data_IF_037672082190
#
_entry.id   IF_037672082190
#
_cell.length_a   1.000
_cell.length_b   1.000
_cell.length_c   1.000
_cell.angle_alpha   90.00
_cell.angle_beta   90.00
_cell.angle_gamma   90.00
#
_symmetry.space_group_name_H-M   'P 1'
#
loop_
_entity.id
_entity.type
_entity.pdbx_description
1 polymer ?
#
# COMPACT_ATOMS: atom_id res chain seq x y z
N UNK A 1 -11.28 18.59 20.61
CA UNK A 1 -11.68 17.96 18.85
C UNK A 1 -10.44 16.84 17.97
N UNK A 2 -9.28 17.68 18.44
CA UNK A 2 -8.30 16.95 17.42
C UNK A 2 -7.65 15.87 18.61
N UNK A 3 -7.65 16.36 20.05
CA UNK A 3 -7.84 14.60 20.85
C UNK A 3 -8.63 13.53 20.77
N UNK A 4 -10.23 13.63 20.49
CA UNK A 4 -10.98 12.66 20.35
C UNK A 4 -11.07 12.29 18.80
N UNK A 5 -10.34 12.57 18.18
CA UNK A 5 -10.24 11.76 16.49
C UNK A 5 -9.03 10.97 16.80
N UNK A 6 -7.62 11.73 17.95
CA UNK A 6 -6.43 11.22 17.50
C UNK A 6 -6.49 9.58 18.70
N UNK A 7 -7.32 9.71 19.69
CA UNK A 7 -7.42 8.88 20.81
C UNK A 7 -8.02 7.16 20.32
N UNK A 8 -8.77 7.13 18.96
CA UNK A 8 -8.50 5.74 18.79
C UNK A 8 -7.36 4.65 18.01
N UNK A 9 -6.71 5.50 17.54
CA UNK A 9 -5.44 5.50 17.12
C UNK A 9 -4.10 4.80 18.04
N UNK A 10 -4.24 5.93 19.22
CA UNK A 10 -3.40 5.69 20.26
C UNK A 10 -4.06 4.20 20.91
N UNK A 11 -4.55 4.35 21.25
CA UNK A 11 -5.96 3.11 22.10
C UNK A 11 -5.49 1.78 20.83
N UNK A 12 -5.23 1.97 19.72
CA UNK A 12 -5.14 0.82 18.68
C UNK A 12 -3.78 0.51 18.91
N UNK A 13 -3.08 1.57 18.70
CA UNK A 13 -1.50 1.20 19.01
C UNK A 13 -0.93 0.90 20.26
N UNK A 14 -1.46 1.48 21.50
CA UNK A 14 -1.27 0.85 22.68
C UNK A 14 -1.66 -0.81 23.11
N UNK A 15 -2.73 -0.84 22.28
CA UNK A 15 -2.87 -2.48 22.61
C UNK A 15 -1.68 -3.31 21.67
N UNK A 16 -0.96 -3.22 20.62
CA UNK A 16 -0.24 -3.41 19.72
C UNK A 16 1.39 -3.44 20.67
N UNK A 17 1.53 -2.44 21.15
CA UNK A 17 2.64 -1.77 21.89
C UNK A 17 2.86 -2.79 23.47
N UNK A 18 1.91 -3.21 23.71
CA UNK A 18 1.80 -4.09 25.37
C UNK A 18 1.97 -5.22 24.83
N UNK A 19 1.23 -6.21 23.53
CA UNK A 19 1.34 -6.78 23.29
C UNK A 19 2.52 -7.69 22.59
N UNK A 20 3.32 -6.43 22.32
CA UNK A 20 4.37 -6.76 21.71
C UNK A 20 5.57 -6.96 22.47
N UNK A 21 5.12 -5.88 23.85
CA UNK A 21 5.95 -6.24 25.11
C UNK A 21 5.55 -7.96 25.72
N UNK A 22 5.24 -8.18 26.11
CA UNK A 22 4.30 -8.86 26.83
C UNK A 22 4.69 -10.31 26.34
N UNK A 23 5.04 -10.24 24.65
CA UNK A 23 5.44 -11.25 24.07
C UNK A 23 6.95 -11.49 24.30
N UNK A 24 7.73 -9.95 23.83
CA UNK A 24 8.85 -10.27 24.48
C UNK A 24 9.42 -10.95 25.91
N UNK A 25 8.53 -10.67 26.94
CA UNK A 25 8.55 -11.17 28.04
C UNK A 25 8.40 -12.56 28.27
N UNK A 26 7.06 -13.11 27.41
CA UNK A 26 7.54 -14.25 27.03
C UNK A 26 8.56 -15.69 26.89
N UNK A 27 9.27 -14.69 25.75
CA UNK A 27 10.31 -15.04 25.23
C UNK A 27 11.53 -15.29 26.25
N UNK A 28 11.89 -14.57 27.46
CA UNK A 28 12.59 -14.59 28.76
C UNK A 28 13.30 -13.15 28.68
N UNK A 29 12.69 -11.91 28.08
CA UNK A 29 12.89 -10.96 28.52
C UNK A 29 12.62 -10.48 30.00
N UNK A 30 13.41 -10.05 30.83
CA UNK A 30 12.32 -9.33 32.03
C UNK A 30 11.67 -7.94 31.75
N UNK A 31 10.20 -8.11 32.40
CA UNK A 31 9.71 -7.34 32.32
C UNK A 31 10.02 -5.88 32.40
N UNK A 32 10.22 -5.51 33.70
CA UNK A 32 11.06 -4.04 33.61
C UNK A 32 12.27 -3.42 32.88
N UNK A 33 12.53 -4.23 32.17
CA UNK A 33 14.13 -4.10 31.52
C UNK A 33 13.28 -2.90 30.40
N UNK A 34 14.27 -1.97 30.20
CA UNK A 34 14.12 -0.99 29.58
C UNK A 34 14.38 -0.92 28.45
N UNK A 35 15.30 -1.84 27.93
CA UNK A 35 15.56 -2.94 26.48
C UNK A 35 14.53 -3.50 26.29
N UNK A 36 13.62 -4.06 26.57
CA UNK A 36 12.22 -4.76 26.48
C UNK A 36 11.43 -3.77 25.76
N UNK A 37 11.33 -2.65 26.45
CA UNK A 37 10.59 -1.87 25.91
C UNK A 37 10.86 -0.75 24.74
N UNK A 38 12.43 -0.61 24.66
CA UNK A 38 12.87 -0.34 24.19
C UNK A 38 12.88 -1.18 22.47
N UNK A 39 12.62 -2.24 22.36
CA UNK A 39 12.81 -3.22 21.77
C UNK A 39 11.10 -3.62 21.17
N UNK A 40 10.16 -3.12 22.10
CA UNK A 40 8.99 -3.21 21.90
C UNK A 40 8.43 -1.86 20.66
N UNK A 41 8.35 -1.02 21.11
CA UNK A 41 8.89 0.12 20.08
C UNK A 41 9.36 0.45 18.90
N UNK A 42 10.52 -0.75 18.87
CA UNK A 42 11.44 -0.69 17.18
C UNK A 42 9.90 -1.65 16.63
N UNK A 43 10.00 -3.16 17.06
CA UNK A 43 9.29 -4.13 16.62
C UNK A 43 7.91 -3.22 16.37
N UNK A 44 6.78 -2.21 17.13
CA UNK A 44 5.66 -1.88 16.77
C UNK A 44 5.97 -1.02 15.44
N UNK A 45 6.84 0.08 15.40
CA UNK A 45 7.19 0.71 14.60
C UNK A 45 7.49 -0.10 13.16
N UNK A 46 8.52 -1.21 13.04
CA UNK A 46 8.27 -2.53 11.72
C UNK A 46 6.80 -2.92 11.27
N UNK A 47 6.25 -3.40 12.80
CA UNK A 47 4.68 -3.94 12.21
C UNK A 47 4.11 -3.10 11.65
N UNK A 48 4.36 -1.81 11.89
CA UNK A 48 3.13 -0.75 11.73
C UNK A 48 3.35 -0.47 9.68
N UNK A 49 4.99 -0.06 9.87
CA UNK A 49 5.40 -0.33 8.51
C UNK A 49 5.39 -1.12 7.24
N UNK A 50 4.99 -2.79 7.98
CA UNK A 50 4.93 -3.63 7.14
C UNK A 50 3.49 -3.65 6.55
N UNK A 51 2.55 -3.10 7.53
CA UNK A 51 0.89 -3.49 7.22
C UNK A 51 0.75 -1.87 6.19
N UNK A 52 1.86 -0.58 6.23
CA UNK A 52 1.59 0.38 5.12
C UNK A 52 2.03 -0.05 3.79
N UNK A 53 2.68 -0.88 3.66
CA UNK A 53 3.42 -1.31 2.45
C UNK A 53 2.56 -1.22 1.19
N UNK A 54 1.63 -2.12 1.22
CA UNK A 54 0.38 -2.02 0.04
C UNK A 54 0.04 -0.53 0.00
N UNK A 55 -0.26 0.44 1.15
CA UNK A 55 -0.52 1.73 0.73
C UNK A 55 0.78 2.32 -0.17
N UNK A 56 1.59 2.17 0.50
CA UNK A 56 3.17 2.48 0.10
C UNK A 56 3.28 2.53 -1.58
N UNK A 57 3.43 1.28 -1.93
CA UNK A 57 3.31 0.19 -2.95
C UNK A 57 2.08 1.58 -4.24
N UNK A 58 1.10 1.72 -3.88
CA UNK A 58 0.11 2.39 -4.61
C UNK A 58 0.48 3.88 -4.98
N UNK A 59 0.76 4.41 -3.55
CA UNK A 59 1.70 5.50 -3.73
C UNK A 59 2.75 5.92 -4.42
N UNK A 60 3.36 5.17 -4.87
CA UNK A 60 5.03 5.45 -5.25
C UNK A 60 4.40 5.05 -6.78
N UNK A 61 3.34 4.16 -7.21
CA UNK A 61 3.11 4.12 -8.34
C UNK A 61 2.20 5.57 -9.00
N UNK A 62 1.56 5.84 -8.60
CA UNK A 62 0.89 7.79 -8.41
C UNK A 62 1.65 8.54 -8.59
N UNK A 63 2.61 8.30 -7.85
CA UNK A 63 3.87 9.37 -8.08
C UNK A 63 4.81 9.33 -9.39
N UNK A 64 4.82 8.07 -9.45
CA UNK A 64 5.39 7.85 -11.05
C UNK A 64 4.70 8.36 -12.06
N UNK A 65 3.22 8.10 -11.94
CA UNK A 65 2.61 8.43 -13.04
C UNK A 65 2.37 9.62 -13.18
N UNK A 66 1.82 10.42 -11.93
CA UNK A 66 2.33 12.36 -12.03
C UNK A 66 3.76 12.91 -12.75
N UNK A 67 4.60 12.04 -12.57
CA UNK A 67 6.20 12.43 -12.88
C UNK A 67 6.35 11.99 -14.36
N UNK A 68 5.31 11.15 -14.87
CA UNK A 68 5.65 11.07 -16.40
C UNK A 68 4.63 11.96 -16.99
N UNK A 69 3.92 12.18 -16.59
CA UNK A 69 3.19 13.44 -17.16
C UNK A 69 3.41 15.19 -17.15
N UNK A 70 4.87 15.10 -16.18
CA UNK A 70 5.30 16.65 -16.12
C UNK A 70 5.93 16.96 -17.56
N UNK A 71 6.31 16.58 -18.19
CA UNK A 71 6.24 17.24 -19.31
C UNK A 71 5.39 18.17 -19.99
N UNK A 72 4.42 17.85 -19.94
CA UNK A 72 2.97 18.38 -20.38
C UNK A 72 2.72 19.15 -19.42
N UNK A 73 2.78 18.80 -18.13
CA UNK A 73 2.35 20.07 -16.86
C UNK A 73 3.33 21.44 -17.11
N UNK A 74 5.07 21.32 -17.63
CA UNK A 74 5.53 22.07 -17.93
C UNK A 74 4.79 23.04 -19.31
N UNK A 75 4.42 22.38 -20.36
CA UNK A 75 4.27 23.17 -21.07
C UNK A 75 2.96 24.00 -21.16
N UNK A 76 1.83 23.38 -20.29
CA UNK A 76 0.85 24.71 -19.37
C UNK A 76 1.59 25.75 -18.66
N UNK A 77 2.36 25.16 -17.61
CA UNK A 77 3.29 26.10 -17.03
C UNK A 77 3.61 27.27 -17.84
N UNK A 78 4.40 27.00 -19.04
CA UNK A 78 5.22 28.11 -19.93
C UNK A 78 4.15 28.77 -20.42
N UNK A 79 3.02 28.25 -20.83
CA UNK A 79 1.59 28.83 -21.72
C UNK A 79 1.52 30.23 -20.92
N UNK A 80 1.41 30.23 -19.33
CA UNK A 80 1.13 30.86 -18.30
C UNK A 80 2.15 31.59 -17.78
N UNK A 81 2.86 31.54 -17.77
CA UNK A 81 4.39 32.00 -17.00
C UNK A 81 4.50 33.61 -17.84
N UNK A 82 4.97 34.35 -16.74
CA UNK A 82 4.53 35.98 -16.31
C UNK A 82 3.36 36.65 -16.38
N UNK A 83 2.08 35.74 -16.73
CA UNK A 83 0.73 36.11 -16.06
C UNK A 83 -0.21 35.96 -15.00
N UNK A 84 -0.06 37.11 -14.47
CA UNK A 84 0.07 37.47 -12.99
C UNK A 84 -1.54 37.51 -12.83
N UNK A 85 -2.75 37.86 -13.29
CA UNK A 85 -4.00 37.68 -13.69
C UNK A 85 -4.86 36.46 -12.64
N UNK A 86 -5.73 37.08 -12.02
CA UNK A 86 -6.51 35.95 -11.66
C UNK A 86 -7.04 34.72 -12.79
N UNK A 87 -7.30 35.36 -13.95
CA UNK A 87 -8.46 34.38 -14.74
C UNK A 87 -7.13 33.66 -15.35
N UNK A 88 -5.76 34.06 -15.71
CA UNK A 88 -4.37 33.14 -15.88
C UNK A 88 -4.31 32.02 -15.22
N UNK A 89 -4.32 32.15 -14.00
CA UNK A 89 -4.26 31.57 -13.06
C UNK A 89 -5.51 30.34 -13.15
N UNK A 90 -6.50 30.57 -12.88
CA UNK A 90 -7.69 30.07 -12.94
C UNK A 90 -7.76 28.97 -14.37
N UNK A 91 -6.95 29.54 -15.66
CA UNK A 91 -7.24 28.91 -16.70
C UNK A 91 -6.30 27.65 -16.37
N UNK A 92 -4.88 28.10 -15.90
CA UNK A 92 -3.51 27.55 -15.78
C UNK A 92 -4.18 26.09 -14.34
N UNK A 93 -4.56 26.28 -13.47
CA UNK A 93 -4.93 25.07 -12.92
C UNK A 93 -6.24 24.10 -13.48
N UNK A 94 -7.13 24.46 -14.43
CA UNK A 94 -8.20 23.56 -14.88
C UNK A 94 -7.49 22.84 -16.02
N UNK A 95 -6.56 23.30 -16.94
CA UNK A 95 -6.04 23.05 -17.69
C UNK A 95 -4.94 21.68 -17.23
N UNK A 96 -4.21 22.18 -15.93
CA UNK A 96 -3.55 20.82 -15.09
C UNK A 96 -4.38 20.10 -14.51
N UNK A 97 -5.75 19.98 -13.89
CA UNK A 97 -6.69 19.38 -13.76
C UNK A 97 -7.37 18.29 -14.75
N UNK A 98 -7.09 18.89 -15.80
CA UNK A 98 -7.98 18.27 -17.41
C UNK A 98 -6.93 17.14 -17.71
N UNK A 99 -5.44 17.87 -17.53
CA UNK A 99 -4.56 16.89 -17.67
C UNK A 99 -4.55 15.38 -16.84
N UNK A 100 -4.53 15.66 -15.73
CA UNK A 100 -4.16 15.15 -14.18
C UNK A 100 -5.49 14.28 -14.58
N UNK A 101 -6.52 14.54 -14.62
CA UNK A 101 -7.65 13.47 -15.42
C UNK A 101 -7.55 12.65 -16.19
N UNK A 102 -6.99 13.40 -17.35
CA UNK A 102 -6.95 12.23 -19.11
C UNK A 102 -6.29 11.51 -18.46
N UNK A 103 -5.37 11.78 -17.72
CA UNK A 103 -3.94 10.51 -17.52
C UNK A 103 -4.43 9.87 -16.19
N UNK A 104 -5.25 9.82 -15.33
CA UNK A 104 -6.35 9.13 -14.09
C UNK A 104 -5.09 9.37 -13.06
N UNK A 105 -4.20 10.63 -12.82
CA UNK A 105 -3.17 10.78 -12.07
C UNK A 105 -4.28 11.57 -10.64
N UNK A 106 -3.84 11.24 -9.29
CA UNK A 106 -4.39 12.30 -8.17
C UNK A 106 -3.43 13.55 -8.06
N UNK A 107 -3.64 14.40 -7.74
CA UNK A 107 -3.08 15.51 -7.41
C UNK A 107 -2.56 15.70 -6.12
N UNK A 108 -3.34 14.68 -5.01
CA UNK A 108 -2.66 14.06 -3.78
C UNK A 108 -1.96 13.17 -3.62
N UNK A 109 -1.60 12.73 -4.89
CA UNK A 109 -0.71 11.91 -4.70
C UNK A 109 0.93 11.46 -3.87
N UNK A 110 1.56 13.03 -4.47
CA UNK A 110 2.72 13.55 -3.51
C UNK A 110 2.39 13.58 -1.99
N UNK A 111 1.46 14.11 -1.57
CA UNK A 111 1.31 14.37 -0.16
C UNK A 111 0.37 12.78 0.87
N UNK A 112 0.11 12.40 -0.38
CA UNK A 112 -0.39 11.01 0.41
C UNK A 112 0.54 10.53 1.58
N UNK A 113 1.90 10.48 1.72
CA UNK A 113 2.84 9.69 2.60
C UNK A 113 2.80 10.49 3.80
N UNK A 114 2.28 12.02 3.72
CA UNK A 114 2.24 12.68 4.52
C UNK A 114 1.00 12.79 5.31
N UNK A 115 -0.14 12.04 4.95
CA UNK A 115 -1.17 11.91 5.27
C UNK A 115 -1.68 10.88 6.23
N UNK A 116 -0.90 9.66 5.67
CA UNK A 116 -0.83 8.38 6.54
C UNK A 116 0.29 8.47 7.80
N UNK A 117 1.06 8.89 7.43
CA UNK A 117 1.84 8.92 8.32
C UNK A 117 1.61 10.02 9.73
N UNK A 118 1.18 11.32 9.36
CA UNK A 118 0.18 11.64 10.53
C UNK A 118 -0.27 10.87 11.82
N UNK A 119 -1.39 9.71 11.40
CA UNK A 119 -2.29 9.24 12.34
C UNK A 119 -1.23 8.28 13.22
N UNK A 120 -0.23 8.10 12.07
CA UNK A 120 0.91 7.02 13.00
C UNK A 120 1.58 7.45 14.23
N UNK A 121 2.38 8.87 13.83
CA UNK A 121 3.03 9.69 14.68
C UNK A 121 2.52 10.18 15.80
N UNK A 122 1.36 10.62 15.65
CA UNK A 122 0.22 11.51 16.63
C UNK A 122 -0.33 10.45 17.44
N UNK A 123 -0.78 9.14 16.51
CA UNK A 123 -1.13 8.40 17.64
C UNK A 123 -0.14 7.69 18.66
N UNK A 124 1.39 7.29 18.40
CA UNK A 124 2.44 6.84 18.88
C UNK A 124 2.91 7.93 20.51
N UNK A 125 3.03 9.27 19.47
CA UNK A 125 2.95 10.43 20.53
C UNK A 125 2.44 10.33 21.66
N UNK A 126 0.65 10.21 21.51
CA UNK A 126 -0.38 10.38 22.06
C UNK A 126 -0.06 9.21 23.46
N UNK A 127 -0.34 7.81 22.40
CA UNK A 127 0.18 6.81 23.39
C UNK A 127 1.20 7.07 24.87
N UNK A 128 2.36 7.84 24.67
CA UNK A 128 3.90 7.72 25.04
C UNK A 128 3.56 8.62 26.00
N UNK A 129 2.71 10.17 25.92
CA UNK A 129 2.37 11.04 26.55
C UNK A 129 1.65 10.67 27.99
N UNK A 130 0.77 9.58 27.32
CA UNK A 130 -0.26 8.54 28.14
C UNK A 130 0.47 8.35 29.27
N UNK A 131 1.53 7.54 28.98
CA UNK A 131 2.13 6.59 30.21
C UNK A 131 2.99 7.76 31.15
N UNK A 132 3.04 9.11 30.64
CA UNK A 132 3.53 9.86 31.92
C UNK A 132 2.70 10.35 32.48
N UNK A 133 1.10 10.46 31.98
CA UNK A 133 -0.09 11.20 32.90
C UNK A 133 -0.75 10.14 33.51
N UNK A 134 -0.66 8.46 33.04
CA UNK A 134 -1.71 7.90 33.65
C UNK A 134 -0.45 7.38 34.97
N UNK A 135 0.49 7.59 34.86
CA UNK A 135 1.94 7.26 35.73
C UNK A 135 1.63 8.11 37.02
N UNK A 136 1.43 9.76 36.62
CA UNK A 136 1.22 10.69 37.32
C UNK A 136 -0.46 10.73 38.04
N UNK A 137 -1.65 10.00 37.84
CA UNK A 137 -2.50 10.32 38.06
C UNK A 137 -3.28 11.21 37.36
N UNK A 138 -2.57 11.96 36.42
CA UNK A 138 -3.53 12.85 35.98
C UNK A 138 -4.19 12.81 34.33
N UNK A 139 -3.79 11.81 33.69
CA UNK A 139 -4.07 11.30 32.88
C UNK A 139 -5.81 11.76 32.66
N UNK A 140 -7.45 12.31 31.31
CA UNK A 140 -8.11 12.72 31.06
C UNK A 140 -8.39 12.53 29.76
N UNK A 141 -9.39 12.13 29.53
CA UNK A 141 -10.06 11.81 28.70
C UNK A 141 -11.63 12.42 28.37
N UNK A 142 -11.57 13.13 26.87
CA UNK A 142 -13.48 13.95 27.30
C UNK A 142 -13.49 14.88 28.38
N UNK A 143 -12.29 15.18 29.18
CA UNK A 143 -12.46 15.92 30.77
C UNK A 143 -13.11 15.15 31.79
N UNK A 144 -12.98 13.87 31.66
CA UNK A 144 -13.26 12.46 33.22
C UNK A 144 -11.83 12.06 33.41
N UNK A 145 -11.24 12.20 34.55
CA UNK A 145 -10.21 11.66 35.07
C UNK A 145 -10.18 9.96 34.68
N UNK A 146 -9.29 9.69 34.08
CA UNK A 146 -9.12 8.40 33.49
C UNK A 146 -7.79 7.38 33.75
N UNK A 147 -7.62 6.47 34.50
CA UNK A 147 -6.48 5.80 34.96
C UNK A 147 -5.66 4.74 34.05
N UNK A 148 -6.16 4.84 32.48
CA UNK A 148 -5.91 3.86 31.48
C UNK A 148 -6.12 4.43 30.25
N UNK A 149 -5.33 3.81 29.26
CA UNK A 149 -5.41 3.83 27.69
C UNK A 149 -5.14 2.64 27.15
N UNK A 150 -6.23 1.92 26.89
CA UNK A 150 -6.59 0.75 26.85
C UNK A 150 -5.50 -0.19 27.61
N UNK A 151 -4.91 -1.02 27.39
CA UNK A 151 -3.62 -1.91 28.33
C UNK A 151 -2.83 -0.97 29.08
N UNK A 152 -2.32 0.06 28.74
CA UNK A 152 -1.25 1.11 29.39
C UNK A 152 -2.30 1.55 30.59
N UNK A 153 -2.41 0.21 31.57
CA UNK A 153 -2.77 0.82 32.97
C UNK A 153 -1.87 1.76 34.13
N UNK A 154 -2.08 2.13 35.19
CA UNK A 154 -1.52 2.73 36.19
C UNK A 154 0.21 1.65 36.53
N UNK A 155 -0.05 0.72 36.47
CA UNK A 155 1.09 -0.18 36.55
C UNK A 155 1.84 -0.71 35.83
N UNK A 156 1.56 -0.60 34.45
CA UNK A 156 2.24 -0.85 32.96
C UNK A 156 2.77 0.45 33.02
N UNK A 157 2.18 1.94 33.10
CA UNK A 157 2.97 2.80 32.82
C UNK A 157 3.95 3.29 33.55
N UNK A 158 3.65 2.95 35.16
CA UNK A 158 5.15 2.95 36.31
C UNK A 158 6.18 2.58 35.64
N UNK A 159 5.77 1.15 35.24
CA UNK A 159 6.99 0.22 34.23
C UNK A 159 7.92 0.77 33.56
N UNK A 160 6.94 1.53 32.61
CA UNK A 160 7.44 2.08 31.57
C UNK A 160 8.66 3.66 31.69
N UNK A 161 7.67 4.28 32.88
CA UNK A 161 7.86 5.73 33.29
C UNK A 161 9.67 5.14 34.34
N UNK A 162 9.50 4.22 34.64
CA UNK A 162 10.72 3.28 35.31
C UNK A 162 12.07 2.99 34.40
N UNK A 163 11.58 2.95 33.50
CA UNK A 163 12.33 1.88 32.05
C UNK A 163 13.54 2.92 31.82
N UNK A 164 14.59 2.56 31.59
CA UNK A 164 15.78 3.62 31.65
C UNK A 164 16.49 2.64 29.82
N UNK A 165 17.06 3.49 28.89
CA UNK A 165 18.27 3.19 28.01
C UNK A 165 18.98 3.91 27.93
N UNK A 166 20.01 3.37 28.11
CA UNK A 166 21.44 3.66 28.24
C UNK A 166 21.71 5.38 29.00
N UNK A 167 21.07 4.59 30.46
CA UNK A 167 20.57 5.71 31.62
C UNK A 167 19.88 7.07 31.44
N UNK A 168 18.81 6.49 30.36
CA UNK A 168 18.01 7.81 30.07
C UNK A 168 16.23 7.47 29.75
N UNK A 169 15.80 7.65 31.10
CA UNK A 169 14.10 6.68 30.92
C UNK A 169 12.88 7.80 29.58
N UNK A 170 12.46 6.69 29.41
CA UNK A 170 12.07 6.79 28.31
C UNK A 170 10.46 7.90 27.84
N UNK A 171 10.23 8.29 29.51
CA UNK A 171 9.14 9.32 29.23
C UNK A 171 9.85 10.52 29.36
N UNK A 172 10.85 10.79 29.59
CA UNK A 172 12.08 11.95 29.95
C UNK A 172 12.06 12.66 28.39
N UNK A 173 12.23 14.16 28.17
CA UNK A 173 12.07 14.93 27.25
C UNK A 173 13.77 15.26 27.77
N UNK A 174 14.41 16.28 26.21
CA UNK A 174 15.30 16.70 26.40
C UNK A 174 15.88 17.68 27.10
N UNK A 175 14.27 18.63 27.36
CA UNK A 175 14.22 20.19 28.09
C UNK A 175 14.47 19.26 29.64
N UNK A 176 13.90 18.59 30.42
CA UNK A 176 13.60 17.77 31.77
C UNK A 176 15.16 17.11 31.89
N UNK A 177 15.93 16.64 31.12
CA UNK A 177 17.15 16.46 31.27
C UNK A 177 18.43 17.09 31.27
N UNK A 178 18.20 18.47 31.11
CA UNK A 178 19.64 19.25 31.09
C UNK A 178 20.34 19.44 31.77
N UNK A 179 20.20 19.05 33.22
CA UNK A 179 21.19 18.74 34.54
C UNK A 179 22.02 17.96 34.73
N UNK A 180 21.88 16.63 33.33
CA UNK A 180 22.43 15.30 33.30
C UNK A 180 23.08 15.10 32.03
N UNK A 181 24.22 16.15 32.01
CA UNK A 181 25.52 15.87 31.04
C UNK A 181 25.36 14.78 29.91
N UNK A 182 25.38 13.64 30.88
CA UNK A 182 25.51 11.96 30.54
C UNK A 182 24.18 11.47 29.06
N UNK A 183 22.97 11.95 30.10
CA UNK A 183 21.38 12.01 29.63
C UNK A 183 21.40 13.26 28.11
N UNK A 184 21.44 14.30 28.37
CA UNK A 184 22.04 15.28 27.19
C UNK A 184 22.61 14.54 26.18
N UNK A 185 23.90 14.03 26.11
CA UNK A 185 24.88 13.35 25.07
C UNK A 185 23.85 12.35 24.47
N UNK A 186 22.84 11.31 25.20
CA UNK A 186 22.74 10.45 24.16
C UNK A 186 21.38 11.06 24.01
N UNK A 187 20.42 11.67 24.26
CA UNK A 187 19.90 12.80 23.05
C UNK A 187 20.32 13.21 21.94
N UNK A 188 20.89 14.02 22.12
CA UNK A 188 21.61 14.44 21.11
C UNK A 188 22.11 13.98 20.22
N UNK A 189 22.72 12.50 20.49
CA UNK A 189 23.24 11.89 19.39
C UNK A 189 22.27 11.07 18.74
N UNK A 190 21.12 10.26 19.53
CA UNK A 190 20.24 10.56 19.01
C UNK A 190 19.14 11.30 18.41
N UNK A 191 19.21 12.60 18.20
CA UNK A 191 18.63 13.35 17.27
C UNK A 191 19.37 13.81 15.94
N UNK A 192 20.92 13.79 16.67
CA UNK A 192 21.63 13.70 14.93
C UNK A 192 22.17 12.74 14.28
N UNK A 193 21.65 11.17 14.72
CA UNK A 193 21.39 10.24 14.01
C UNK A 193 19.70 10.44 13.15
N UNK A 194 19.18 10.34 13.76
CA UNK A 194 17.77 10.89 13.33
C UNK A 194 17.77 12.17 12.20
N UNK A 195 18.49 12.82 12.15
CA UNK A 195 18.76 13.83 11.33
C UNK A 195 19.53 13.79 10.45
N UNK A 196 20.44 13.12 10.64
CA UNK A 196 21.57 11.92 9.65
C UNK A 196 20.86 11.25 8.78
N UNK A 197 19.87 10.38 9.06
CA UNK A 197 19.21 9.00 8.58
C UNK A 197 18.27 9.72 7.76
N UNK A 198 17.88 11.17 8.10
CA UNK A 198 16.60 11.38 7.05
C UNK A 198 17.17 12.54 6.33
N UNK A 199 17.94 13.13 6.59
CA UNK A 199 18.99 13.65 5.50
C UNK A 199 19.20 12.62 4.52
N UNK A 200 20.02 12.00 4.54
CA UNK A 200 20.45 10.98 3.87
C UNK A 200 19.64 10.27 2.59
N UNK A 201 18.36 9.89 3.71
CA UNK A 201 17.27 9.01 3.10
C UNK A 201 16.83 9.96 1.60
N UNK A 202 17.03 11.55 2.15
CA UNK A 202 15.71 12.69 1.68
C UNK A 202 17.07 12.98 0.02
N UNK A 203 18.09 12.80 0.74
CA UNK A 203 19.30 13.56 -0.58
C UNK A 203 19.46 11.96 -1.98
N UNK A 204 19.62 10.85 -1.07
CA UNK A 204 19.52 9.52 -2.18
C UNK A 204 17.76 10.28 -2.63
N UNK A 205 16.94 10.12 -2.62
CA UNK A 205 15.73 10.14 -3.31
C UNK A 205 15.86 11.09 -3.95
N UNK A 206 16.49 12.28 -3.66
CA UNK A 206 16.92 13.86 -5.03
C UNK A 206 17.25 13.12 -5.90
N UNK A 207 18.41 12.97 -5.34
CA UNK A 207 19.69 12.90 -6.62
C UNK A 207 19.56 11.46 -7.34
N UNK A 208 18.68 10.38 -6.86
CA UNK A 208 18.90 9.10 -7.79
C UNK A 208 17.82 8.86 -8.02
N UNK A 209 16.37 9.51 -7.81
CA UNK A 209 15.17 8.77 -7.89
C UNK A 209 14.06 9.99 -8.37
N UNK A 210 14.55 11.39 -8.28
CA UNK A 210 13.97 12.51 -9.60
C UNK A 210 14.58 12.99 -10.84
N UNK A 211 13.62 12.72 -11.82
CA UNK A 211 13.83 13.69 -13.00
C UNK A 211 14.51 14.75 -12.65
N UNK A 212 15.47 15.03 -13.65
CA UNK A 212 16.03 16.71 -13.66
C UNK A 212 14.93 17.79 -14.16
N UNK A 213 15.03 18.20 -13.08
CA UNK A 213 13.26 19.60 -13.34
C UNK A 213 14.02 20.73 -14.12
N UNK A 214 15.32 20.71 -13.71
CA UNK A 214 15.75 22.25 -14.14
C UNK A 214 15.78 23.39 -13.45
N UNK A 215 15.45 25.02 -13.71
CA UNK A 215 15.36 26.09 -13.38
C UNK A 215 13.82 26.07 -12.77
N UNK A 216 12.95 24.76 -12.72
CA UNK A 216 11.35 25.38 -12.29
C UNK A 216 11.13 26.05 -11.07
N UNK A 217 10.23 26.89 -10.27
CA UNK A 217 9.91 27.34 -8.95
C UNK A 217 9.72 26.32 -8.34
N UNK A 218 8.89 24.95 -8.65
CA UNK A 218 8.63 23.67 -8.21
C UNK A 218 9.74 22.95 -7.75
N UNK A 219 10.59 22.87 -8.61
CA UNK A 219 12.02 21.95 -8.74
C UNK A 219 12.94 22.88 -7.30
N UNK A 220 12.49 24.15 -7.04
CA UNK A 220 13.10 24.85 -6.25
C UNK A 220 12.74 25.00 -4.88
N UNK A 221 11.40 24.76 -5.00
CA UNK A 221 10.77 24.91 -3.42
C UNK A 221 11.06 23.29 -3.06
N UNK A 222 10.95 22.77 -3.68
CA UNK A 222 11.60 20.90 -3.76
C UNK A 222 12.86 20.69 -3.05
N UNK A 223 13.60 21.68 -3.50
CA UNK A 223 14.68 21.66 -2.88
C UNK A 223 15.29 22.49 -1.96
N UNK A 224 14.55 23.77 -2.00
CA UNK A 224 14.40 23.90 0.14
C UNK A 224 13.85 23.21 0.60
N UNK A 225 12.78 22.60 0.49
CA UNK A 225 12.61 21.63 1.01
C UNK A 225 13.06 20.20 1.68
N UNK A 226 13.97 19.95 0.96
CA UNK A 226 14.69 18.85 1.51
C UNK A 226 15.82 19.46 2.42
N UNK A 227 16.50 21.01 2.59
CA UNK A 227 16.90 21.85 3.51
C UNK A 227 16.04 21.39 5.25
N UNK A 228 14.66 22.26 4.98
CA UNK A 228 14.20 22.83 5.67
C UNK A 228 13.53 21.84 6.65
N UNK A 229 13.04 20.75 6.00
CA UNK A 229 12.71 19.47 6.98
C UNK A 229 13.41 18.78 7.77
N UNK A 230 14.48 18.60 7.49
CA UNK A 230 15.82 17.86 8.98
C UNK A 230 15.81 18.86 10.01
N UNK A 231 15.72 20.41 9.34
CA UNK A 231 15.77 21.38 10.40
C UNK A 231 14.58 21.34 11.53
N UNK A 232 13.31 21.23 10.85
CA UNK A 232 12.28 21.14 12.04
C UNK A 232 12.22 20.00 12.59
N UNK A 233 12.94 18.68 12.51
CA UNK A 233 13.20 17.41 13.34
C UNK A 233 14.45 17.78 14.54
N UNK A 234 15.54 18.88 14.15
CA UNK A 234 15.77 18.79 15.43
C UNK A 234 15.48 20.07 16.50
N UNK A 235 15.00 21.19 16.00
CA UNK A 235 13.21 21.87 16.80
C UNK A 235 12.82 20.55 17.56
N UNK A 236 11.95 19.66 16.86
CA UNK A 236 11.29 19.17 17.40
C UNK A 236 11.25 17.86 18.26
N UNK A 237 12.77 17.29 18.04
CA UNK A 237 13.39 16.00 18.86
C UNK A 237 13.97 16.63 20.39
N UNK A 238 13.88 18.03 20.46
CA UNK A 238 14.16 18.61 21.70
C UNK A 238 13.13 18.36 22.59
N UNK A 239 11.91 18.22 22.17
CA UNK A 239 10.51 18.32 22.66
C UNK A 239 9.96 17.07 22.93
N UNK A 240 10.58 16.34 21.89
CA UNK A 240 9.72 14.75 22.55
C UNK A 240 10.62 13.78 23.28
N UNK A 241 10.09 13.16 24.15
CA UNK A 241 10.31 12.27 25.07
C UNK A 241 10.80 10.81 24.38
N UNK A 242 12.31 10.45 24.78
CA UNK A 242 12.57 9.52 24.50
C UNK A 242 12.22 8.15 23.78
N UNK A 243 11.37 7.61 24.53
CA UNK A 243 10.27 6.51 23.45
C UNK A 243 10.02 7.02 21.88
N UNK A 244 9.57 8.92 21.36
CA UNK A 244 9.29 9.13 20.69
C UNK A 244 10.41 9.40 19.76
N UNK A 245 11.33 9.62 20.25
CA UNK A 245 12.92 9.81 19.50
C UNK A 245 13.42 8.13 19.08
N UNK A 246 12.94 7.17 19.78
CA UNK A 246 13.94 5.98 19.52
C UNK A 246 12.57 5.48 18.28
N UNK A 247 11.03 5.41 18.50
CA UNK A 247 10.12 5.22 17.20
C UNK A 247 10.87 6.10 16.20
N UNK A 248 11.35 7.56 16.15
CA UNK A 248 11.78 8.71 14.81
C UNK A 248 13.06 7.95 14.25
N UNK A 249 13.88 7.49 15.01
CA UNK A 249 14.99 7.20 14.86
C UNK A 249 14.69 5.45 13.67
N UNK A 250 13.90 4.79 14.35
CA UNK A 250 13.30 3.43 14.00
C UNK A 250 12.90 3.60 12.46
N UNK A 251 12.20 4.55 12.59
CA UNK A 251 11.54 5.05 11.18
C UNK A 251 11.81 5.32 10.26
N UNK A 252 12.87 6.20 10.57
CA UNK A 252 14.04 6.68 10.15
C UNK A 252 15.26 6.16 9.36
N UNK A 253 15.33 4.76 9.97
CA UNK A 253 16.06 3.75 9.82
C UNK A 253 15.21 2.88 8.43
N UNK A 254 14.10 2.40 8.60
CA UNK A 254 12.81 2.54 7.49
C UNK A 254 13.21 3.04 6.23
N UNK A 255 13.02 4.09 6.60
CA UNK A 255 12.84 5.47 5.32
C UNK A 255 13.80 5.45 4.42
N UNK A 256 14.95 4.64 4.96
CA UNK A 256 16.69 5.00 4.16
C UNK A 256 16.19 3.39 3.77
N UNK A 257 16.04 2.14 4.00
CA UNK A 257 16.19 1.30 3.82
C UNK A 257 14.86 1.14 2.29
N UNK A 258 14.24 1.48 2.37
CA UNK A 258 12.48 2.14 2.02
C UNK A 258 13.52 2.88 0.80
N UNK A 259 14.15 3.65 0.60
CA UNK A 259 14.54 4.50 -0.43
C UNK A 259 15.33 3.89 -1.21
N UNK A 260 16.54 3.01 -0.44
CA UNK A 260 17.37 1.81 -1.24
C UNK A 260 16.39 0.89 -1.98
N UNK A 261 15.70 0.66 -1.59
CA UNK A 261 14.63 -0.81 -2.18
C UNK A 261 13.64 0.10 -3.91
N UNK A 262 13.46 1.07 -3.08
CA UNK A 262 12.68 2.12 -4.31
C UNK A 262 13.24 2.21 -5.27
N UNK A 263 14.33 2.93 -5.54
CA UNK A 263 15.46 3.46 -6.13
C UNK A 263 15.74 1.93 -7.18
N UNK A 264 15.79 0.93 -6.42
CA UNK A 264 16.73 -0.16 -6.82
C UNK A 264 15.71 -1.19 -7.60
N UNK A 265 14.27 -1.30 -7.09
CA UNK A 265 13.27 -2.01 -7.82
C UNK A 265 11.99 -0.83 -8.56
N UNK A 266 11.89 0.12 -7.94
CA UNK A 266 10.88 0.94 -8.76
C UNK A 266 11.10 2.03 -8.93
N UNK A 267 12.47 2.84 -9.81
CA UNK A 267 13.01 4.04 -10.08
C UNK A 267 11.84 4.97 -10.88
N UNK A 268 11.96 5.71 -10.61
CA UNK A 268 11.18 7.14 -11.40
C UNK A 268 11.15 7.26 -12.67
N UNK A 269 10.50 7.26 -13.73
CA UNK A 269 10.84 7.56 -15.04
C UNK A 269 11.66 8.87 -15.07
N UNK A 270 12.13 8.88 -16.33
CA UNK A 270 13.33 10.02 -16.62
C UNK A 270 14.57 9.98 -15.10
N UNK A 271 14.28 9.18 -14.09
CA UNK A 271 15.88 9.76 -13.49
C UNK A 271 17.20 9.07 -13.51
N UNK A 272 18.26 9.20 -13.25
CA UNK A 272 19.35 8.89 -13.41
C UNK A 272 19.16 7.40 -12.73
N UNK A 273 18.28 6.77 -11.77
CA UNK A 273 18.19 5.51 -11.28
C UNK A 273 17.37 4.26 -12.46
N UNK A 274 16.45 5.33 -12.83
CA UNK A 274 15.87 4.59 -14.19
C UNK A 274 16.80 3.91 -15.40
N UNK A 275 17.85 4.96 -15.79
CA UNK A 275 18.71 5.06 -16.87
C UNK A 275 19.41 3.95 -16.42
N UNK A 276 19.99 3.92 -15.26
CA UNK A 276 20.52 2.55 -14.97
C UNK A 276 19.69 1.23 -14.67
N UNK A 277 18.44 1.10 -14.14
CA UNK A 277 17.61 -0.45 -14.59
C UNK A 277 17.23 -0.17 -16.48
N UNK A 278 16.85 0.51 -16.82
CA UNK A 278 17.30 0.24 -18.23
C UNK A 278 18.43 -0.41 -19.03
N UNK A 279 19.98 0.08 -18.49
CA UNK A 279 20.79 -0.07 -19.16
C UNK A 279 20.61 -1.69 -18.92
N UNK A 280 20.72 -1.86 -16.98
CA UNK A 280 20.38 -3.41 -16.50
C UNK A 280 20.17 -4.21 -17.27
N UNK A 281 18.92 -3.60 -17.56
CA UNK A 281 17.53 -4.76 -18.63
C UNK A 281 18.29 -5.24 -19.86
N UNK A 282 18.73 -4.20 -20.39
CA UNK A 282 19.58 -4.57 -21.54
C UNK A 282 20.86 -5.14 -21.80
N UNK A 283 21.37 -4.87 -20.83
CA UNK A 283 23.07 -5.62 -20.28
C UNK A 283 22.27 -7.53 -20.07
N UNK A 284 21.42 -7.35 -19.13
CA UNK A 284 21.11 -8.92 -18.77
C UNK A 284 19.75 -9.30 -19.82
N UNK A 285 19.56 -8.70 -20.92
CA UNK A 285 19.30 -9.45 -21.90
C UNK A 285 20.19 -10.01 -22.99
N UNK A 286 20.99 -9.03 -23.32
CA UNK A 286 22.51 -9.52 -24.22
C UNK A 286 23.08 -10.60 -23.57
N UNK A 287 23.61 -10.23 -22.33
CA UNK A 287 23.94 -11.19 -21.77
C UNK A 287 23.43 -12.82 -21.85
N UNK A 288 22.31 -13.13 -21.48
CA UNK A 288 21.60 -14.34 -22.02
C UNK A 288 21.08 -14.83 -23.47
N UNK A 289 20.81 -13.93 -24.54
CA UNK A 289 20.88 -13.59 -25.88
C UNK A 289 22.00 -14.03 -26.49
N UNK A 290 23.15 -13.64 -26.30
CA UNK A 290 24.27 -13.70 -27.08
C UNK A 290 24.31 -15.63 -26.92
N UNK A 291 24.40 -16.42 -25.97
CA UNK A 291 24.72 -17.72 -26.10
C UNK A 291 23.07 -18.09 -26.58
N UNK A 292 22.33 -17.91 -26.54
CA UNK A 292 20.99 -18.63 -27.08
C UNK A 292 21.05 -18.76 -28.76
N UNK A 293 21.49 -17.48 -28.70
CA UNK A 293 21.38 -17.04 -30.47
C UNK A 293 22.75 -17.81 -31.43
N UNK A 294 23.56 -18.22 -30.40
CA UNK A 294 24.43 -18.83 -30.94
C UNK A 294 24.13 -20.73 -31.47
N UNK A 295 23.59 -21.17 -30.22
CA UNK A 295 22.71 -22.00 -29.83
C UNK A 295 21.73 -22.52 -31.31
N UNK A 296 20.78 -21.21 -31.16
CA UNK A 296 20.14 -21.29 -32.28
C UNK A 296 20.76 -20.95 -34.10
N UNK A 297 22.00 -20.71 -33.55
CA UNK A 297 22.73 -20.54 -35.40
C UNK A 297 22.73 -22.12 -36.00
N UNK A 298 23.36 -22.44 -34.71
CA UNK A 298 23.95 -23.85 -34.51
C UNK A 298 22.95 -24.83 -35.51
N UNK A 299 21.69 -24.45 -34.43
CA UNK A 299 20.17 -25.62 -35.38
C UNK A 299 20.16 -25.50 -36.13
N UNK A 300 19.94 -24.17 -36.36
CA UNK A 300 19.63 -23.74 -38.23
C UNK A 300 20.20 -24.09 -39.34
N UNK A 301 21.78 -23.97 -38.74
CA UNK A 301 22.83 -24.52 -39.80
C UNK A 301 22.85 -26.09 -40.15
N UNK A 302 22.38 -26.98 -38.80
CA UNK A 302 22.04 -28.19 -38.84
C UNK A 302 21.28 -28.60 -39.55
N UNK A 303 19.91 -28.43 -40.02
CA UNK A 303 18.97 -28.62 -40.78
C UNK A 303 19.48 -28.53 -42.42
N UNK A 304 20.44 -27.91 -42.76
CA UNK A 304 20.89 -27.92 -44.07
C UNK A 304 20.17 -27.21 -45.46
N UNK A 305 19.30 -26.35 -44.64
CA UNK A 305 18.16 -26.31 -45.19
C UNK A 305 17.98 -24.27 -45.67
N UNK A 306 17.98 -23.92 -47.21
CA UNK A 306 17.77 -22.45 -47.30
C UNK A 306 16.56 -22.25 -47.50
N UNK A 307 15.89 -21.01 -46.56
CA UNK A 307 14.47 -20.53 -47.37
C UNK A 307 13.61 -20.62 -46.46
N UNK A 308 12.73 -20.99 -47.03
CA UNK A 308 10.80 -21.18 -45.97
C UNK A 308 10.75 -22.93 -46.27
N UNK A 309 12.20 -23.40 -45.10
CA UNK A 309 11.47 -25.21 -45.16
C UNK A 309 10.57 -25.24 -44.04
N UNK A 310 9.81 -25.95 -43.52
CA UNK A 310 8.89 -26.31 -42.88
C UNK A 310 9.91 -26.28 -41.23
N UNK A 311 10.89 -27.02 -40.85
CA UNK A 311 11.67 -27.46 -40.33
C UNK A 311 11.98 -26.06 -39.74
N UNK A 312 12.64 -25.34 -40.33
CA UNK A 312 12.50 -23.91 -40.05
C UNK A 312 12.18 -23.31 -39.89
N UNK A 313 10.59 -22.82 -40.27
CA UNK A 313 9.49 -22.46 -39.20
C UNK A 313 9.19 -22.75 -37.83
N UNK A 314 8.77 -24.54 -38.01
CA UNK A 314 8.87 -24.84 -36.85
C UNK A 314 9.88 -24.66 -35.72
N UNK A 315 11.20 -24.79 -36.02
CA UNK A 315 12.62 -24.17 -35.26
C UNK A 315 12.11 -22.16 -34.80
N UNK A 316 11.91 -21.58 -35.57
CA UNK A 316 11.63 -20.20 -35.08
C UNK A 316 10.44 -20.34 -34.34
N UNK A 317 8.85 -21.02 -34.67
CA UNK A 317 7.66 -20.82 -33.78
C UNK A 317 8.27 -21.09 -31.99
N UNK A 318 9.00 -22.66 -32.26
CA UNK A 318 9.69 -23.20 -31.24
C UNK A 318 10.06 -22.05 -29.77
N UNK A 319 11.09 -20.96 -30.90
CA UNK A 319 12.54 -20.22 -30.26
C UNK A 319 11.67 -18.97 -29.80
N UNK A 320 10.17 -18.17 -30.89
CA UNK A 320 9.76 -17.33 -30.74
C UNK A 320 9.17 -17.60 -29.25
N UNK A 321 8.30 -18.64 -29.07
CA UNK A 321 7.77 -18.90 -27.78
C UNK A 321 8.36 -18.61 -26.53
N UNK A 322 9.77 -19.30 -26.45
CA UNK A 322 10.57 -18.73 -25.43
C UNK A 322 11.50 -17.41 -25.32
N UNK A 323 12.03 -16.83 -26.69
CA UNK A 323 11.93 -15.41 -26.49
C UNK A 323 11.07 -14.85 -26.03
N UNK A 324 9.85 -14.71 -26.59
CA UNK A 324 8.28 -13.94 -25.97
C UNK A 324 8.21 -13.80 -24.52
N UNK A 325 8.60 -15.29 -23.73
CA UNK A 325 8.68 -15.64 -22.09
C UNK A 325 9.62 -14.88 -21.50
N UNK A 326 11.14 -14.93 -22.26
CA UNK A 326 12.11 -13.77 -21.82
C UNK A 326 12.10 -12.07 -21.88
N UNK A 327 11.67 -12.13 -23.04
CA UNK A 327 11.53 -10.30 -23.54
C UNK A 327 10.44 -9.60 -22.43
N UNK A 328 9.39 -10.78 -22.29
CA UNK A 328 8.42 -10.23 -21.36
C UNK A 328 8.90 -10.09 -19.72
N UNK A 329 9.45 -10.80 -19.46
CA UNK A 329 10.42 -10.62 -18.41
C UNK A 329 11.38 -9.47 -18.03
N UNK A 330 11.96 -9.65 -18.87
CA UNK A 330 13.13 -8.47 -19.16
C UNK A 330 12.28 -7.05 -19.38
N UNK A 331 11.29 -6.99 -19.70
CA UNK A 331 10.77 -5.81 -20.65
C UNK A 331 11.10 -5.35 -21.87
N UNK A 332 11.13 -6.59 -22.77
CA UNK A 332 11.71 -5.84 -23.94
C UNK A 332 10.48 -5.45 -25.01
N UNK A 333 10.97 -4.13 -25.80
CA UNK A 333 9.38 -4.35 -26.64
C UNK A 333 9.19 -5.53 -27.49
N UNK A 334 7.73 -6.16 -27.53
CA UNK A 334 6.99 -6.61 -28.03
C UNK A 334 5.91 -6.42 -29.48
N UNK A 335 5.84 -5.19 -29.35
CA UNK A 335 4.66 -4.72 -30.25
C UNK A 335 5.05 -4.45 -31.59
N UNK A 336 5.61 -6.43 -32.29
CA UNK A 336 5.27 -6.39 -33.60
C UNK A 336 3.56 -6.68 -34.21
N UNK A 337 4.10 -5.83 -35.48
CA UNK A 337 2.91 -6.09 -36.97
C UNK A 337 2.67 -7.37 -36.81
N UNK A 338 1.15 -7.20 -36.86
CA UNK A 338 0.57 -9.13 -36.89
C UNK A 338 1.09 -9.52 -38.19
N UNK A 339 1.47 -8.72 -39.16
CA UNK A 339 2.19 -9.06 -40.56
C UNK A 339 3.46 -9.99 -40.62
N UNK A 340 4.49 -9.84 -39.70
CA UNK A 340 5.20 -10.44 -39.60
C UNK A 340 5.57 -11.64 -39.07
N UNK A 341 6.47 -12.26 -39.79
CA UNK A 341 6.53 -13.97 -39.17
C UNK A 341 7.24 -14.19 -38.69
N UNK A 342 7.48 -15.52 -37.87
CA UNK A 342 8.11 -15.76 -36.66
C UNK A 342 9.48 -15.66 -36.69
N UNK A 343 10.04 -16.19 -38.48
CA UNK A 343 11.41 -15.83 -38.67
C UNK A 343 12.07 -14.53 -38.60
N UNK A 344 11.10 -13.24 -38.94
CA UNK A 344 11.39 -11.66 -38.47
C UNK A 344 11.39 -11.80 -37.46
N UNK A 345 10.48 -12.23 -36.36
CA UNK A 345 10.30 -11.43 -35.37
C UNK A 345 11.55 -12.05 -34.31
N UNK A 346 11.95 -13.56 -34.92
CA UNK A 346 13.32 -14.19 -33.95
C UNK A 346 14.52 -13.72 -34.54
N UNK A 347 14.68 -12.67 -35.69
CA UNK A 347 15.56 -12.35 -36.43
C UNK A 347 15.99 -10.60 -35.53
N UNK A 348 14.41 -9.43 -35.37
CA UNK A 348 14.97 -8.88 -34.62
C UNK A 348 15.08 -8.66 -33.15
N UNK A 349 15.00 -10.09 -32.42
CA UNK A 349 15.24 -10.60 -31.03
C UNK A 349 16.86 -10.83 -31.10
N UNK A 350 17.24 -11.52 -32.26
CA UNK A 350 18.67 -11.80 -32.49
C UNK A 350 19.58 -10.50 -32.62
N UNK A 351 19.19 -9.35 -33.39
CA UNK A 351 19.99 -7.97 -33.62
C UNK A 351 19.95 -7.22 -32.43
N UNK A 352 18.60 -7.67 -31.36
CA UNK A 352 18.79 -6.79 -30.27
C UNK A 352 19.65 -7.76 -29.33
N UNK A 353 20.54 -8.44 -29.34
CA UNK A 353 21.37 -9.06 -28.50
C UNK A 353 22.86 -8.92 -28.83
N UNK A 354 23.15 -8.19 -29.90
CA UNK A 354 23.97 -7.18 -30.13
C UNK A 354 24.14 -5.45 -29.91
N UNK A 355 22.97 -5.29 -30.54
CA UNK A 355 22.85 -3.47 -30.92
C UNK A 355 22.02 -3.00 -29.31
N UNK A 356 21.86 -2.05 -29.32
CA UNK A 356 21.13 -0.99 -28.59
C UNK A 356 19.82 -1.60 -28.41
N UNK A 357 18.72 -1.70 -27.63
CA UNK A 357 17.36 -1.73 -27.95
C UNK A 357 16.55 -1.16 -26.91
N UNK A 358 15.46 -0.79 -26.95
CA UNK A 358 14.55 0.39 -26.32
C UNK A 358 13.66 -1.04 -25.32
N UNK A 359 13.66 -0.87 -24.11
CA UNK A 359 12.68 -1.40 -23.33
C UNK A 359 11.36 -1.02 -23.26
N UNK A 360 9.94 -1.52 -23.02
CA UNK A 360 9.13 -0.73 -22.89
C UNK A 360 8.99 0.00 -21.61
N UNK A 361 8.21 1.32 -21.83
CA UNK A 361 8.07 2.30 -20.77
C UNK A 361 7.42 1.58 -19.65
N UNK A 362 8.10 1.76 -18.37
CA UNK A 362 6.97 1.13 -17.16
C UNK A 362 5.48 2.07 -17.21
N UNK A 363 5.50 3.29 -17.77
CA UNK A 363 4.26 3.57 -18.12
C UNK A 363 3.37 2.63 -18.93
N UNK A 364 3.30 2.51 -19.98
CA UNK A 364 2.59 0.93 -20.24
C UNK A 364 2.40 -0.14 -19.61
N UNK A 365 3.46 -0.60 -18.81
CA UNK A 365 3.40 -1.43 -17.83
C UNK A 365 2.55 -1.14 -16.30
N UNK A 366 1.73 0.14 -16.53
CA UNK A 366 1.13 0.84 -15.27
C UNK A 366 -0.17 0.77 -15.70
N UNK A 367 -0.69 0.84 -17.59
CA UNK A 367 -1.53 1.15 -17.96
C UNK A 367 -2.02 -0.23 -18.04
N UNK A 368 -1.31 -1.36 -18.33
CA UNK A 368 -1.92 -3.01 -17.82
C UNK A 368 -2.21 -3.05 -16.81
N UNK A 369 -1.23 -2.90 -15.63
CA UNK A 369 -1.91 -3.11 -14.35
C UNK A 369 -3.14 -2.67 -13.88
N UNK A 370 -3.49 -0.84 -14.34
CA UNK A 370 -4.47 -0.45 -14.32
C UNK A 370 -5.74 -0.47 -14.85
N UNK A 371 -5.56 -1.50 -16.40
CA UNK A 371 -6.31 -1.83 -16.78
C UNK A 371 -7.18 -3.60 -15.64
N UNK A 372 -6.04 -4.16 -15.61
CA UNK A 372 -6.17 -4.81 -14.50
C UNK A 372 -7.05 -4.81 -13.27
N UNK A 373 -6.87 -3.51 -12.39
CA UNK A 373 -7.10 -3.02 -11.52
C UNK A 373 -9.14 -2.40 -11.98
N UNK A 374 -9.09 -1.88 -12.96
CA UNK A 374 -10.70 -1.88 -12.99
C UNK A 374 -11.57 -2.60 -13.69
N UNK A 375 -10.94 -3.92 -14.19
CA UNK A 375 -11.77 -5.56 -14.71
C UNK A 375 -11.84 -5.83 -12.91
N UNK A 376 -10.54 -5.79 -12.48
CA UNK A 376 -10.72 -6.49 -11.13
C UNK A 376 -12.19 -5.71 -9.91
N UNK A 377 -12.12 -4.52 -10.20
CA UNK A 377 -13.49 -3.31 -9.57
C UNK A 377 -14.43 -3.64 -10.75
N UNK A 378 -14.20 -3.66 -11.55
CA UNK A 378 -16.38 -4.02 -12.30
C UNK A 378 -16.65 -5.63 -12.30
N UNK A 379 -15.68 -6.42 -12.31
CA UNK A 379 -16.25 -7.77 -11.55
C UNK A 379 -16.20 -7.96 -9.76
N UNK A 380 -15.91 -6.80 -9.14
CA UNK A 380 -16.35 -6.59 -7.60
C UNK A 380 -17.64 -5.86 -7.68
N UNK A 381 -17.91 -4.97 -8.58
CA UNK A 381 -18.91 -4.17 -9.11
C UNK A 381 -20.56 -5.20 -9.27
N UNK A 382 -19.80 -5.95 -10.37
CA UNK A 382 -21.03 -6.88 -10.56
C UNK A 382 -21.38 -7.87 -9.95
N UNK A 383 -20.31 -8.28 -9.32
CA UNK A 383 -20.71 -9.38 -8.15
C UNK A 383 -21.64 -8.53 -6.95
N UNK A 384 -21.60 -7.44 -6.31
CA UNK A 384 -22.10 -6.93 -5.53
C UNK A 384 -23.46 -6.35 -6.34
N UNK A 385 -23.55 -6.17 -7.28
CA UNK A 385 -25.12 -6.25 -8.30
C UNK A 385 -25.96 -7.70 -8.08
N UNK A 386 -25.30 -8.76 -8.13
CA UNK A 386 -26.08 -9.78 -8.36
C UNK A 386 -26.30 -10.35 -6.97
N UNK A 387 -25.42 -9.97 -5.47
CA UNK A 387 -26.09 -10.28 -4.77
C UNK A 387 -27.14 -9.21 -4.48
N UNK A 388 -27.04 -8.26 -4.68
CA UNK A 388 -28.46 -7.45 -4.14
C UNK A 388 -29.53 -8.06 -4.96
N UNK A 389 -29.54 -7.74 -6.13
CA UNK A 389 -30.80 -8.68 -6.67
C UNK A 389 -30.90 -9.92 -6.47
N UNK A 390 -30.02 -10.84 -5.55
CA UNK A 390 -30.38 -12.01 -4.88
C UNK A 390 -31.09 -11.74 -4.05
N UNK A 391 -30.79 -10.84 -3.35
CA UNK A 391 -31.24 -10.64 -1.95
C UNK A 391 -32.59 -9.84 -2.23
N UNK A 392 -32.89 -8.87 -2.92
CA UNK A 392 -34.43 -8.52 -3.34
C UNK A 392 -35.33 -9.47 -3.46
N UNK A 393 -34.77 -10.48 -4.61
CA UNK A 393 -35.53 -11.86 -5.30
C UNK A 393 -35.92 -12.73 -3.94
N UNK A 394 -34.63 -12.59 -2.96
CA UNK A 394 -35.35 -13.33 -1.68
C UNK A 394 -35.99 -12.44 -0.79
N UNK A 395 -36.13 -11.32 -0.62
CA UNK A 395 -36.77 -10.45 0.10
C UNK A 395 -38.52 -10.79 -0.68
N UNK A 396 -38.52 -10.76 -1.93
CA UNK A 396 -39.58 -10.74 -2.65
C UNK A 396 -40.44 -12.29 -2.30
N UNK A 397 -39.43 -13.11 -2.62
CA UNK A 397 -40.56 -14.80 -2.11
C UNK A 397 -40.78 -14.54 -0.86
N UNK A 398 -39.82 -13.75 0.17
CA UNK A 398 -40.43 -14.22 1.66
C UNK A 398 -42.19 -13.72 1.73
N UNK A 399 -42.10 -11.97 1.03
CA UNK A 399 -42.83 -11.50 1.30
C UNK A 399 -44.22 -11.90 0.40
N UNK A 400 -44.38 -12.70 -0.50
CA UNK A 400 -45.03 -13.56 -1.43
C UNK A 400 -45.38 -14.55 -0.33
N UNK A 401 -44.73 -15.29 0.14
CA UNK A 401 -44.72 -16.46 1.24
C UNK A 401 -45.86 -16.09 2.54
N UNK A 402 -45.29 -14.46 2.78
CA UNK A 402 -46.09 -14.05 4.49
C UNK A 402 -47.15 -13.89 3.87
N UNK A 403 -47.24 -13.02 2.34
CA UNK A 403 -48.98 -12.65 1.97
C UNK A 403 -49.78 -14.15 1.39
N UNK A 404 -49.24 -15.32 1.23
CA UNK A 404 -49.82 -16.62 0.59
C UNK A 404 -50.51 -17.17 2.37
N UNK A 405 -49.80 -16.45 3.44
CA UNK A 405 -50.08 -17.07 4.90
C UNK A 405 -50.84 -16.50 5.60
N UNK A 406 -51.03 -14.87 5.04
CA UNK A 406 -51.52 -14.57 5.67
C UNK A 406 -53.77 -14.70 4.67
N UNK A 407 -53.32 -14.92 3.81
CA UNK A 407 -54.45 -15.45 2.84
C UNK A 407 -54.78 -16.61 3.08
N UNK A 408 -54.04 -17.49 3.28
CA UNK A 408 -54.45 -18.74 4.07
C UNK A 408 -55.14 -18.54 5.12
N UNK A 409 -54.75 -18.08 6.12
CA UNK A 409 -55.54 -17.68 7.36
C UNK A 409 -56.50 -16.88 7.31
N UNK A 410 -56.58 -16.01 6.55
CA UNK A 410 -58.23 -15.61 6.01
C UNK A 410 -58.97 -16.19 5.74
N UNK A 411 -58.89 -17.38 4.80
CA UNK A 411 -59.57 -18.69 4.17
C UNK A 411 -59.83 -19.67 5.01
N UNK A 412 -59.27 -19.71 6.16
CA UNK A 412 -59.41 -20.59 7.61
C UNK A 412 -60.25 -19.93 8.22
N UNK A 413 -60.42 -18.82 8.74
CA UNK A 413 -61.29 -17.82 9.51
C UNK A 413 -62.59 -17.66 9.02
N UNK A 414 -62.49 -17.70 7.44
CA UNK A 414 -63.65 -17.71 6.72
C UNK A 414 -64.27 -18.96 6.29
N UNK A 415 -63.69 -20.03 6.97
CA UNK A 415 -64.28 -21.41 6.54
C UNK A 415 -64.92 -22.00 8.25
N UNK A 416 -64.78 -21.25 9.40
CA UNK A 416 -64.84 -21.66 10.33
C UNK A 416 -66.20 -21.03 10.99
N UNK A 417 -66.62 -20.22 9.95
CA UNK A 417 -67.94 -19.53 10.23
C UNK A 417 -69.08 -20.64 9.03
N UNK A 418 -68.75 -21.47 8.69
CA UNK A 418 -69.96 -22.09 8.14
C UNK A 418 -69.95 -23.76 7.93
N UNK A 419 -69.11 -24.64 8.77
CA UNK A 419 -69.57 -26.28 9.13
C UNK A 419 -69.52 -26.25 10.59
N UNK A 420 -70.46 -27.24 10.95
CA UNK A 420 -70.49 -27.55 11.72
C UNK A 420 -70.34 -29.32 11.20
N UNK A 421 -69.16 -30.41 11.56
CA UNK A 421 -68.93 -31.69 11.64
C UNK A 421 -67.91 -32.17 10.97
N UNK A 422 -66.96 -32.96 11.81
CA UNK A 422 -65.92 -33.76 11.08
C UNK A 422 -64.67 -33.50 11.27
N UNK A 423 -63.91 -33.20 12.79
CA UNK A 423 -62.65 -33.22 13.30
C UNK A 423 -62.18 -34.83 12.75
N UNK A 424 -61.10 -34.68 12.05
CA UNK A 424 -60.06 -35.81 11.72
C UNK A 424 -59.38 -36.01 12.94
N UNK A 425 -59.77 -37.58 13.53
CA UNK A 425 -58.84 -38.13 14.56
C UNK A 425 -57.17 -37.70 14.44
N UNK A 426 -56.55 -37.79 15.69
CA UNK A 426 -55.33 -37.27 15.79
C UNK A 426 -54.80 -38.41 15.05
N UNK A 427 -54.82 -39.62 15.04
CA UNK A 427 -54.03 -40.96 13.94
C UNK A 427 -54.45 -39.82 12.72
N UNK A 428 -55.93 -39.84 12.21
CA UNK A 428 -55.07 -39.77 10.48
C UNK A 428 -54.55 -38.25 10.35
N UNK A 429 -54.24 -37.63 11.07
CA UNK A 429 -53.28 -36.16 10.89
C UNK A 429 -52.11 -36.73 11.00
N UNK A 430 -51.99 -37.50 11.88
CA UNK A 430 -50.33 -38.24 12.39
C UNK A 430 -50.20 -38.84 10.87
N UNK A 431 -50.87 -40.09 10.36
CA UNK A 431 -50.71 -40.81 8.80
C UNK A 431 -50.58 -39.29 7.77
N UNK A 432 -50.76 -38.77 7.43
CA UNK A 432 -50.93 -37.36 6.51
C UNK A 432 -49.65 -36.81 6.97
N UNK A 433 -49.22 -36.76 8.01
CA UNK A 433 -48.10 -36.65 8.32
C UNK A 433 -46.86 -37.61 7.74
N UNK A 434 -46.71 -38.26 8.07
CA UNK A 434 -45.78 -39.39 7.86
C UNK A 434 -45.76 -39.53 6.48
N UNK A 435 -46.54 -39.40 5.60
CA UNK A 435 -47.00 -39.53 4.08
C UNK A 435 -46.13 -38.43 3.73
N UNK A 436 -46.29 -37.21 3.88
CA UNK A 436 -45.96 -36.17 3.87
C UNK A 436 -44.65 -36.19 3.71
N UNK A 437 -43.88 -36.64 4.75
CA UNK A 437 -42.45 -36.64 4.86
C UNK A 437 -42.36 -37.96 4.20
N UNK A 438 -42.56 -39.06 4.38
CA UNK A 438 -41.81 -40.01 2.88
C UNK A 438 -42.26 -39.45 1.52
N UNK A 439 -43.32 -38.72 0.98
CA UNK A 439 -43.26 -38.30 -0.39
C UNK A 439 -41.54 -37.16 -0.58
N UNK A 440 -41.48 -36.34 0.53
CA UNK A 440 -40.77 -35.40 0.27
C UNK A 440 -39.23 -36.07 0.55
N UNK A 441 -38.80 -37.07 1.15
CA UNK A 441 -37.82 -37.83 1.06
C UNK A 441 -37.20 -38.85 -0.44
N UNK A 442 -39.13 -38.86 -1.34
CA UNK A 442 -38.91 -39.37 -2.34
C UNK A 442 -38.07 -38.82 -3.93
N UNK A 443 -38.70 -37.63 -3.40
CA UNK A 443 -38.37 -36.23 -4.16
C UNK A 443 -36.75 -36.13 -4.32
N UNK A 444 -36.01 -35.82 -3.08
CA UNK A 444 -34.77 -35.55 -2.84
C UNK A 444 -33.62 -36.39 -3.47
N UNK A 445 -34.11 -38.23 -4.18
CA UNK A 445 -33.14 -38.96 -4.70
C UNK A 445 -33.27 -39.14 -5.97
N UNK A 446 -33.72 -38.31 -6.53
CA UNK A 446 -33.64 -38.10 -8.39
C UNK A 446 -32.84 -36.91 -8.67
#
# INVERSE_FOLDING_TARGET
MFDAMLHPFAWAISYVWVWIHDLLVLLGMSSGSGIAWVLSIVLLTILVRIAIIPLFLKQIRSSRAMQAIQPEMRKIQEKYKGKKDQVSRQKMMEETQALQRKHKVSPFASCLPMLVQMPVLFGMYRAIIAVSSISAGTYTYRGEATDHLGPLTASVSEEIVNSTVFGVPLSHTLRESVSQPSVVAVFVAAIVLMVALQFFSMRLSFSRNMPDMGDNPMAQSQRSMMYVMPLMFIVSGAFFQMGVVIYTVTASFWALAQSFWTIKVMPTPGSPAYADLLASREAGYQEWAKPYFQNYDRERAALGVAGSDPRVDELNERTLAELRSKAKKQRVASDFPASMTAGEIVTVYRNLATQKWTTLPDEQWMHGLTLAVEKRLAKQEASAQRAELQKQVRDRRTLERESAKASSKNASEASDSNSGHGSLSAEEIERRRIERRKARRRGNKR
#
